data_IF_398448293006
#
_entry.id   IF_398448293006
#
_cell.length_a   1.000
_cell.length_b   1.000
_cell.length_c   1.000
_cell.angle_alpha   90.00
_cell.angle_beta   90.00
_cell.angle_gamma   90.00
#
_symmetry.space_group_name_H-M   'P 1'
#
loop_
_entity.id
_entity.type
_entity.pdbx_description
1 polymer ?
#
# COMPACT_ATOMS: atom_id res chain seq x y z
N UNK A 1 31.21 20.24 22.25
CA UNK A 1 30.79 20.85 21.39
C UNK A 1 30.12 20.35 20.34
N UNK A 2 31.20 19.59 19.34
CA UNK A 2 30.79 19.09 18.01
C UNK A 2 30.41 17.67 18.09
N UNK A 3 30.13 16.66 19.65
CA UNK A 3 29.30 15.68 19.67
C UNK A 3 28.04 15.67 20.20
N UNK A 4 27.46 17.33 20.33
CA UNK A 4 26.19 17.86 20.43
C UNK A 4 25.86 17.65 18.78
N UNK A 5 26.54 18.10 18.63
CA UNK A 5 25.82 18.68 16.86
C UNK A 5 25.29 17.85 15.83
N UNK A 6 26.32 16.66 15.71
CA UNK A 6 26.31 15.31 15.48
C UNK A 6 24.74 14.32 15.69
N UNK A 7 24.55 14.32 16.90
CA UNK A 7 23.49 13.95 17.98
C UNK A 7 22.27 14.62 17.38
N UNK A 8 22.06 15.79 17.19
CA UNK A 8 21.18 16.58 16.95
C UNK A 8 21.08 16.54 15.41
N UNK A 9 21.73 16.48 14.51
CA UNK A 9 21.40 16.03 13.35
C UNK A 9 20.69 14.65 12.46
N UNK A 10 21.59 13.78 13.45
CA UNK A 10 20.68 12.22 13.76
C UNK A 10 19.64 12.57 13.86
N UNK A 11 18.56 12.91 14.92
CA UNK A 11 17.75 12.66 15.89
C UNK A 11 17.03 13.30 14.94
N UNK A 12 16.94 14.47 14.15
CA UNK A 12 16.50 15.44 13.15
C UNK A 12 16.11 14.22 11.67
N UNK A 13 17.04 13.64 11.16
CA UNK A 13 17.34 12.54 9.88
C UNK A 13 16.26 11.76 10.50
N UNK A 14 16.32 11.19 11.35
CA UNK A 14 15.61 10.02 11.77
C UNK A 14 14.10 10.42 12.04
N UNK A 15 13.52 11.71 12.76
CA UNK A 15 12.17 11.68 12.92
C UNK A 15 11.36 11.67 11.06
N UNK A 16 12.58 12.99 9.89
CA UNK A 16 11.83 12.62 9.06
C UNK A 16 11.69 11.37 7.94
N UNK A 17 12.33 10.37 8.48
CA UNK A 17 12.11 9.11 7.71
C UNK A 17 11.26 8.41 8.06
N UNK A 18 10.82 8.57 9.65
CA UNK A 18 9.73 8.08 10.24
C UNK A 18 8.68 8.82 10.03
N UNK A 19 8.31 9.53 9.46
CA UNK A 19 7.08 10.75 9.13
C UNK A 19 6.53 9.95 7.58
N UNK A 20 7.90 9.97 7.09
CA UNK A 20 7.79 9.25 5.03
C UNK A 20 7.13 8.51 5.44
N UNK A 21 7.23 7.29 6.24
CA UNK A 21 6.90 6.10 5.92
C UNK A 21 5.38 5.41 6.60
N UNK A 22 5.15 6.78 7.21
CA UNK A 22 3.22 7.08 7.92
C UNK A 22 2.73 6.85 6.83
N UNK A 23 3.27 8.18 5.86
CA UNK A 23 2.84 8.81 5.09
C UNK A 23 2.21 8.23 3.64
N UNK A 24 3.58 7.05 3.28
CA UNK A 24 3.23 6.18 2.68
C UNK A 24 2.11 5.00 3.16
N UNK A 25 1.33 5.48 3.56
CA UNK A 25 0.25 4.58 4.33
C UNK A 25 0.07 3.56 3.05
N UNK A 26 0.15 2.06 3.03
CA UNK A 26 -0.19 1.09 2.49
C UNK A 26 -1.87 1.10 2.15
N UNK A 27 -2.10 1.27 0.81
CA UNK A 27 -3.00 1.17 0.33
C UNK A 27 -4.02 0.22 1.19
N UNK A 28 -5.07 0.51 1.29
CA UNK A 28 -6.04 -0.52 2.31
C UNK A 28 -7.03 -0.72 1.63
N UNK A 29 -6.59 -1.68 0.46
CA UNK A 29 -7.57 -2.78 -0.36
C UNK A 29 -8.02 -3.68 0.25
N UNK A 30 -9.82 -4.04 -0.24
CA UNK A 30 -10.09 -5.52 -0.04
C UNK A 30 -11.10 -6.02 -1.17
N UNK A 31 -10.14 -7.26 -1.01
CA UNK A 31 -11.05 -7.92 -2.06
C UNK A 31 -12.57 -8.63 -1.29
N UNK A 32 -13.04 -7.36 -2.18
CA UNK A 32 -14.60 -7.53 -2.46
C UNK A 32 -15.54 -9.07 -3.04
N UNK A 33 -14.56 -9.81 -4.41
CA UNK A 33 -15.25 -10.43 -5.00
C UNK A 33 -13.73 -11.20 -5.30
N UNK A 34 -14.02 -12.82 -5.22
CA UNK A 34 -13.08 -13.40 -6.00
C UNK A 34 -13.95 -14.46 -6.66
N UNK A 35 -13.80 -14.98 -7.73
CA UNK A 35 -14.70 -15.87 -8.45
C UNK A 35 -13.84 -16.59 -9.66
N UNK A 36 -13.41 -17.88 -9.38
CA UNK A 36 -12.64 -18.89 -10.55
C UNK A 36 -13.78 -19.33 -11.24
N UNK A 37 -13.92 -19.33 -12.62
CA UNK A 37 -14.21 -20.10 -13.25
C UNK A 37 -13.76 -21.50 -13.25
N UNK A 38 -14.47 -22.78 -13.80
CA UNK A 38 -14.35 -23.74 -14.13
C UNK A 38 -13.54 -23.96 -14.90
N UNK A 39 -13.65 -23.42 -16.02
CA UNK A 39 -12.70 -23.20 -17.37
C UNK A 39 -11.46 -22.57 -17.42
N UNK A 40 -10.66 -21.87 -15.70
CA UNK A 40 -9.45 -21.25 -15.96
C UNK A 40 -9.40 -20.31 -15.57
N UNK A 41 -10.33 -18.97 -16.36
CA UNK A 41 -10.77 -17.74 -16.17
C UNK A 41 -10.91 -17.56 -14.72
N UNK A 42 -11.02 -16.41 -14.37
CA UNK A 42 -11.41 -15.88 -13.08
C UNK A 42 -12.03 -13.94 -13.42
N UNK A 43 -13.06 -13.94 -11.77
CA UNK A 43 -12.82 -12.57 -11.76
C UNK A 43 -12.81 -12.04 -10.52
N UNK A 44 -12.04 -10.93 -10.44
CA UNK A 44 -11.55 -10.28 -9.01
C UNK A 44 -11.96 -8.78 -8.57
N UNK A 45 -12.58 -8.62 -7.82
CA UNK A 45 -13.11 -6.98 -7.56
C UNK A 45 -12.49 -6.86 -6.35
N UNK A 46 -11.41 -5.57 -6.11
CA UNK A 46 -10.73 -5.11 -5.39
C UNK A 46 -11.80 -3.46 -5.12
N UNK A 47 -11.88 -3.26 -3.96
CA UNK A 47 -12.26 -1.94 -3.27
C UNK A 47 -11.14 -1.52 -2.68
N UNK A 48 -10.52 -0.19 -3.14
CA UNK A 48 -9.35 0.81 -1.98
C UNK A 48 -10.69 1.36 -1.11
N UNK A 49 -10.34 1.19 0.15
CA UNK A 49 -10.97 1.66 1.37
C UNK A 49 -10.81 3.29 1.97
N UNK A 50 -9.64 3.84 0.84
CA UNK A 50 -9.22 4.97 1.47
C UNK A 50 -9.93 6.28 0.43
N UNK A 51 -10.10 5.40 -0.84
CA UNK A 51 -10.09 6.49 -2.08
C UNK A 51 -11.73 6.02 -2.55
N UNK A 52 -12.32 4.77 -2.10
CA UNK A 52 -13.43 4.10 -2.72
C UNK A 52 -13.44 3.73 -4.08
N UNK A 53 -12.20 3.83 -4.60
CA UNK A 53 -11.65 3.44 -6.04
C UNK A 53 -12.14 1.45 -6.35
N UNK A 54 -12.65 1.42 -7.26
CA UNK A 54 -12.96 -0.16 -7.70
C UNK A 54 -12.39 -0.44 -8.70
N UNK A 55 -11.47 -1.41 -8.58
CA UNK A 55 -10.88 -2.71 -9.58
C UNK A 55 -11.45 -3.42 -9.94
N UNK A 56 -11.76 -3.83 -11.15
CA UNK A 56 -12.03 -5.14 -11.74
C UNK A 56 -11.18 -6.02 -12.66
N UNK A 57 -10.59 -6.96 -12.10
CA UNK A 57 -9.68 -7.71 -13.48
C UNK A 57 -10.37 -8.66 -13.54
N UNK A 58 -10.03 -9.58 -14.68
CA UNK A 58 -10.82 -10.56 -15.48
C UNK A 58 -10.04 -11.26 -16.47
N UNK A 59 -9.38 -12.63 -15.75
CA UNK A 59 -8.86 -13.05 -16.30
C UNK A 59 -9.38 -14.35 -17.29
N UNK A 60 -9.15 -14.31 -18.84
CA UNK A 60 -9.44 -15.35 -19.87
C UNK A 60 -9.23 -16.60 -19.41
N UNK A 61 -9.95 -17.82 -19.94
CA UNK A 61 -9.81 -19.32 -19.64
C UNK A 61 -9.24 -19.53 -21.44
N UNK A 62 -7.71 -19.60 -20.94
CA UNK A 62 -6.73 -19.86 -22.27
C UNK A 62 -7.16 -21.42 -22.83
#
# INVERSE_FOLDING_TARGET
MLSRIHSRNIVLTAAILTFGLITSGCERKEKVLDVETSSGGGVEVERNLDTGAVTVDVDDAN
#
